data_IF_957809375630
#
_entry.id   IF_957809375630
#
_cell.length_a   1.000
_cell.length_b   1.000
_cell.length_c   1.000
_cell.angle_alpha   90.00
_cell.angle_beta   90.00
_cell.angle_gamma   90.00
#
_symmetry.space_group_name_H-M   'P 1'
#
loop_
_entity.id
_entity.type
_entity.pdbx_description
1 polymer ?
#
# COMPACT_ATOMS: atom_id res chain seq x y z
N UNK A 1 0.70 -1.32 -8.42
CA UNK A 1 -0.18 -0.44 -8.31
C UNK A 1 -1.56 -0.62 -7.50
N UNK A 2 -2.48 0.33 -7.54
CA UNK A 2 -4.04 0.18 -7.22
C UNK A 2 -4.96 0.62 -8.25
N UNK A 3 -5.82 1.08 -7.70
CA UNK A 3 -6.53 1.47 -8.99
C UNK A 3 -6.63 3.45 -8.50
N UNK A 4 -6.31 4.20 -9.66
CA UNK A 4 -6.25 5.21 -9.86
C UNK A 4 -7.37 5.96 -10.19
N UNK A 5 -8.27 7.17 -9.63
CA UNK A 5 -9.27 7.88 -10.59
C UNK A 5 -8.71 8.42 -11.87
N UNK A 6 -7.56 8.77 -12.26
CA UNK A 6 -6.52 9.51 -12.64
C UNK A 6 -5.92 8.72 -13.84
N UNK A 7 -5.40 9.15 -14.81
CA UNK A 7 -3.90 8.54 -15.48
C UNK A 7 -2.69 9.03 -14.76
N UNK A 8 -1.74 7.74 -13.96
CA UNK A 8 -0.79 7.71 -13.53
C UNK A 8 0.28 7.53 -14.46
N UNK A 9 1.08 8.20 -14.94
CA UNK A 9 2.55 7.56 -15.48
C UNK A 9 3.45 7.24 -15.19
N UNK A 10 3.32 7.03 -13.75
CA UNK A 10 4.88 6.25 -12.87
C UNK A 10 4.43 5.63 -11.68
N UNK A 11 4.27 4.69 -11.05
CA UNK A 11 4.25 3.88 -10.08
C UNK A 11 5.58 3.14 -9.68
N UNK A 12 5.65 3.02 -8.66
CA UNK A 12 6.93 2.18 -8.30
C UNK A 12 6.83 2.09 -6.86
N UNK A 13 8.24 0.98 -6.39
CA UNK A 13 9.17 0.70 -4.76
C UNK A 13 7.22 0.70 -4.38
N UNK A 14 6.09 -0.14 -4.23
CA UNK A 14 4.76 -0.06 -3.91
C UNK A 14 5.34 -0.87 -2.51
N UNK A 15 5.17 -1.17 -1.80
CA UNK A 15 4.95 -1.81 -0.55
C UNK A 15 4.01 -1.94 0.06
N UNK A 16 3.11 -2.73 0.61
CA UNK A 16 1.97 -3.46 1.04
C UNK A 16 1.88 -3.96 2.33
N UNK A 17 1.50 -3.60 3.60
CA UNK A 17 1.51 -4.57 4.86
C UNK A 17 0.18 -4.86 5.57
N UNK A 18 -0.10 -6.19 5.41
CA UNK A 18 -1.37 -6.41 6.36
C UNK A 18 -1.30 -7.53 7.19
N UNK A 19 -2.21 -7.37 7.81
CA UNK A 19 -2.93 -8.29 9.29
C UNK A 19 -3.86 -8.50 9.74
N UNK A 20 -4.55 -9.68 10.21
CA UNK A 20 -5.76 -10.02 10.98
C UNK A 20 -5.37 -9.29 12.49
N UNK A 21 -6.41 -8.62 12.26
CA UNK A 21 -6.17 -7.42 13.55
C UNK A 21 -6.93 -8.25 14.94
N UNK A 22 -7.71 -9.55 14.81
CA UNK A 22 -8.90 -10.19 15.62
C UNK A 22 -10.01 -10.78 14.57
N UNK A 23 -10.67 -11.35 15.42
CA UNK A 23 -12.21 -12.26 14.31
C UNK A 23 -12.84 -11.36 13.62
N UNK A 24 -12.59 -11.26 12.24
CA UNK A 24 -13.43 -10.66 11.40
C UNK A 24 -12.67 -9.04 11.04
N UNK A 25 -11.32 -8.83 11.38
CA UNK A 25 -11.21 -7.53 11.06
C UNK A 25 -9.99 -7.76 10.44
N UNK A 26 -9.16 -6.97 9.50
CA UNK A 26 -7.88 -6.73 8.78
C UNK A 26 -7.34 -5.52 9.05
N UNK A 27 -5.94 -5.09 9.29
CA UNK A 27 -5.44 -4.33 9.39
C UNK A 27 -4.10 -4.07 7.53
N UNK A 28 -4.31 -2.58 7.36
CA UNK A 28 -3.53 -2.84 6.14
C UNK A 28 -2.46 -1.61 6.43
N UNK A 29 -1.53 -1.66 5.59
CA UNK A 29 -0.64 -0.27 5.21
C UNK A 29 -0.08 -0.36 3.82
N UNK A 30 -0.17 1.40 3.22
CA UNK A 30 0.11 0.87 1.66
C UNK A 30 0.80 2.21 1.70
N UNK A 31 2.23 1.89 0.67
CA UNK A 31 2.90 3.02 0.35
C UNK A 31 3.54 2.54 -1.12
N UNK A 32 3.67 3.73 -2.05
CA UNK A 32 4.31 3.46 -2.92
C UNK A 32 4.88 4.95 -3.53
N UNK A 33 6.29 4.94 -4.64
CA UNK A 33 6.59 6.49 -4.99
C UNK A 33 5.63 6.28 -6.43
N UNK A 34 5.20 7.69 -6.65
CA UNK A 34 4.15 8.07 -7.63
C UNK A 34 4.84 9.21 -8.25
N UNK A 35 4.07 9.39 -9.61
CA UNK A 35 4.39 10.91 -10.40
C UNK A 35 3.42 10.64 -11.09
N UNK A 36 2.49 12.37 -11.25
CA UNK A 36 1.31 12.56 -11.09
C UNK A 36 1.37 14.19 -11.55
N UNK A 37 0.26 14.51 -12.59
CA UNK A 37 0.06 15.90 -12.79
C UNK A 37 -0.86 16.79 -12.75
N UNK A 38 -1.76 15.91 -11.71
CA UNK A 38 -3.25 16.38 -11.45
C UNK A 38 -3.24 15.80 -10.28
N UNK A 39 -4.21 16.04 -9.17
CA UNK A 39 -4.91 15.67 -7.89
C UNK A 39 -5.53 14.38 -8.15
N UNK A 40 -5.93 13.63 -7.88
CA UNK A 40 -6.33 12.63 -8.43
C UNK A 40 -6.55 11.59 -6.79
N UNK A 41 -7.43 10.72 -6.74
CA UNK A 41 -7.53 9.41 -5.74
C UNK A 41 -7.02 7.88 -5.81
N UNK A 42 -6.23 7.30 -5.11
CA UNK A 42 -5.69 6.08 -5.05
C UNK A 42 -7.27 5.56 -4.31
N UNK A 43 -7.55 4.48 -4.95
CA UNK A 43 -9.13 3.87 -4.46
C UNK A 43 -8.14 2.12 -4.50
N UNK A 44 -8.94 1.78 -3.38
CA UNK A 44 -8.66 0.35 -2.62
C UNK A 44 -10.40 -0.12 -2.57
N UNK A 45 -10.25 -1.07 -3.54
CA UNK A 45 -11.38 -2.31 -3.24
C UNK A 45 -10.78 -2.95 -1.71
N UNK A 46 -11.70 -3.16 -0.42
CA UNK A 46 -11.70 -3.95 0.61
C UNK A 46 -12.86 -4.75 0.47
N UNK A 47 -12.86 -6.39 0.75
CA UNK A 47 -13.53 -7.24 1.20
C UNK A 47 -14.05 -7.77 2.54
N UNK A 48 -15.23 -6.19 2.64
CA UNK A 48 -15.66 -5.88 3.48
C UNK A 48 -17.14 -7.01 3.58
N UNK A 49 -17.99 -6.90 5.07
CA UNK A 49 -19.46 -7.67 4.70
C UNK A 49 -20.09 -6.69 4.10
N UNK A 50 -21.12 -7.35 3.37
CA UNK A 50 -22.21 -6.51 2.71
C UNK A 50 -23.14 -5.42 3.84
N UNK A 51 -22.97 -4.28 3.40
CA UNK A 51 -23.64 -3.96 4.47
C UNK A 51 -23.25 -2.98 5.31
N UNK A 52 -21.69 -2.89 5.36
CA UNK A 52 -20.94 -1.73 6.08
C UNK A 52 -20.83 -0.70 6.55
N UNK A 53 -21.52 0.31 7.65
CA UNK A 53 -21.73 1.15 7.44
C UNK A 53 -20.04 2.39 7.24
N UNK A 54 -20.69 3.59 6.76
CA UNK A 54 -19.45 4.57 6.21
C UNK A 54 -18.37 4.62 7.76
N UNK A 55 -18.23 4.27 9.22
CA UNK A 55 -17.81 4.13 10.23
C UNK A 55 -17.02 3.11 10.19
N UNK A 56 -17.63 2.00 9.49
CA UNK A 56 -16.72 0.59 9.37
C UNK A 56 -15.07 0.52 9.45
N UNK A 57 -14.53 1.41 8.45
CA UNK A 57 -13.60 1.62 8.27
C UNK A 57 -12.67 2.57 9.26
N UNK A 58 -11.75 2.31 10.11
CA UNK A 58 -11.24 3.41 10.94
C UNK A 58 -9.42 3.64 10.28
N UNK A 59 -9.15 4.65 9.73
CA UNK A 59 -8.00 5.22 9.22
C UNK A 59 -6.82 5.80 10.23
N UNK A 60 -5.51 5.23 10.06
CA UNK A 60 -4.63 5.34 10.83
C UNK A 60 -3.80 6.26 10.57
N UNK A 61 -3.56 7.48 11.19
CA UNK A 61 -2.63 8.54 11.02
C UNK A 61 -1.22 7.93 11.18
N UNK A 62 -0.34 7.56 10.36
CA UNK A 62 1.11 7.69 10.31
C UNK A 62 1.62 8.49 9.53
N UNK A 63 1.56 9.79 9.78
CA UNK A 63 2.33 11.30 9.18
C UNK A 63 3.62 10.91 10.02
N UNK A 64 2.99 10.56 11.64
CA UNK A 64 4.59 10.60 12.25
C UNK A 64 5.55 9.57 12.16
N UNK A 65 5.38 8.55 11.15
CA UNK A 65 6.24 7.71 10.26
C UNK A 65 6.06 6.93 9.19
N UNK A 66 6.93 8.04 8.44
CA UNK A 66 6.91 7.97 6.79
C UNK A 66 8.21 6.90 6.73
N UNK A 67 8.58 6.71 7.70
CA UNK A 67 9.90 5.44 7.26
C UNK A 67 9.57 3.98 7.79
N UNK A 68 8.16 3.70 8.07
CA UNK A 68 7.67 2.60 8.57
C UNK A 68 8.24 1.39 7.76
N UNK A 69 7.89 1.40 6.32
CA UNK A 69 8.42 0.57 5.46
C UNK A 69 10.25 0.09 5.41
N UNK A 70 10.57 0.74 5.38
CA UNK A 70 12.03 0.41 5.36
C UNK A 70 12.57 0.61 6.93
N UNK A 71 12.14 0.59 8.04
CA UNK A 71 11.89 -0.51 9.00
C UNK A 71 11.60 -1.26 8.91
N UNK A 72 10.50 -2.02 7.95
CA UNK A 72 10.06 -3.21 8.08
C UNK A 72 10.93 -4.08 7.24
N UNK A 73 11.89 -3.65 6.20
CA UNK A 73 12.45 -3.96 5.14
C UNK A 73 13.91 -4.72 6.33
N UNK A 74 14.14 -4.25 7.06
CA UNK A 74 15.24 -3.95 7.98
C UNK A 74 15.45 -5.58 8.30
N UNK A 75 14.18 -6.16 8.89
CA UNK A 75 13.79 -7.20 9.53
C UNK A 75 14.26 -8.64 8.78
N UNK A 76 14.45 -8.26 7.49
CA UNK A 76 14.82 -9.62 6.41
C UNK A 76 16.61 -9.13 6.09
N UNK A 77 17.08 -10.13 5.89
CA UNK A 77 18.92 -10.21 5.07
C UNK A 77 18.62 -8.89 3.92
N UNK A 78 19.69 -8.32 4.35
CA UNK A 78 20.05 -7.58 2.76
C UNK A 78 20.66 -8.81 1.94
N UNK A 79 20.03 -9.05 0.66
CA UNK A 79 20.92 -9.44 -0.51
C UNK A 79 21.75 -9.60 -1.23
N UNK A 80 22.45 -8.37 -1.60
CA UNK A 80 23.60 -7.68 -1.38
C UNK A 80 24.40 -8.34 -0.81
N UNK A 81 25.42 -9.07 -1.57
CA UNK A 81 26.41 -9.47 -1.02
C UNK A 81 27.49 -8.21 -1.09
N UNK A 82 27.64 -8.12 0.29
CA UNK A 82 28.67 -6.95 0.92
C UNK A 82 29.95 -6.94 0.57
N UNK A 83 30.28 -5.98 -0.89
CA UNK A 83 31.88 -6.36 -1.39
C UNK A 83 32.45 -6.07 -0.41
N UNK A 84 33.11 -6.96 0.15
CA UNK A 84 34.18 -6.82 1.18
C UNK A 84 35.44 -5.71 0.15
N UNK A 85 35.73 -4.66 0.17
CA UNK A 85 35.85 -3.53 -0.51
C UNK A 85 36.11 -2.25 -0.01
N UNK A 86 36.78 -1.97 1.29
CA UNK A 86 37.29 -0.77 1.63
C UNK A 86 37.65 -0.15 0.47
N UNK A 87 36.87 1.50 0.87
CA UNK A 87 37.36 2.58 -0.11
C UNK A 87 37.55 3.53 0.67
N UNK A 88 38.64 4.68 1.16
CA UNK A 88 38.27 5.55 1.82
C UNK A 88 37.13 6.97 1.27
N UNK A 89 36.77 7.06 2.60
CA UNK A 89 35.46 8.00 2.54
C UNK A 89 36.22 9.53 2.68
N UNK A 90 36.38 10.43 1.49
CA UNK A 90 36.28 11.92 1.41
C UNK A 90 35.09 12.56 1.91
N UNK A 91 35.39 13.59 3.32
CA UNK A 91 34.77 14.20 3.93
C UNK A 91 33.98 15.35 2.68
N UNK A 92 32.39 15.50 2.55
CA UNK A 92 32.29 16.46 1.53
C UNK A 92 31.42 17.30 2.89
N UNK A 93 31.51 18.81 2.37
CA UNK A 93 30.88 19.59 3.34
C UNK A 93 29.55 19.75 3.39
N UNK A 94 28.54 20.62 5.07
CA UNK A 94 27.67 20.81 4.98
C UNK A 94 26.92 21.31 3.75
N UNK A 95 25.55 21.19 3.60
CA UNK A 95 24.91 22.01 2.76
C UNK A 95 24.29 23.05 3.86
N UNK A 96 23.68 24.10 2.96
CA UNK A 96 23.01 25.39 3.84
C UNK A 96 21.62 24.72 3.84
N UNK A 97 20.92 25.16 5.37
CA UNK A 97 19.37 24.63 6.43
C UNK A 97 18.75 25.74 5.48
N UNK A 98 17.39 25.01 4.65
CA UNK A 98 16.42 25.71 4.31
C UNK A 98 15.26 25.66 5.64
N UNK A 99 14.44 26.73 5.38
CA UNK A 99 13.47 27.02 6.19
C UNK A 99 12.35 26.42 6.49
N UNK A 100 11.30 26.13 7.89
CA UNK A 100 10.38 25.57 8.07
C UNK A 100 9.22 25.53 7.03
N UNK A 101 9.14 24.59 6.33
CA UNK A 101 7.38 24.44 5.35
C UNK A 101 6.69 23.52 6.49
N UNK A 102 5.86 23.80 6.80
CA UNK A 102 4.49 23.00 7.49
C UNK A 102 3.38 22.29 6.25
N UNK A 103 3.74 21.16 5.92
CA UNK A 103 2.49 20.29 5.14
C UNK A 103 2.19 19.85 6.67
N UNK A 104 1.02 19.30 7.05
CA UNK A 104 0.34 18.41 7.79
C UNK A 104 -0.88 17.18 7.49
N UNK A 105 0.05 16.26 6.54
CA UNK A 105 -0.65 14.99 6.25
C UNK A 105 -0.63 14.90 4.29
N UNK A 106 -0.58 14.30 3.93
CA UNK A 106 0.10 14.17 2.57
C UNK A 106 -1.73 14.23 1.51
N UNK A 107 -2.44 13.19 1.91
CA UNK A 107 -4.29 13.21 1.73
C UNK A 107 -5.02 13.49 2.45
N UNK A 108 -6.34 12.99 1.98
CA UNK A 108 -7.29 13.08 2.09
C UNK A 108 -8.00 11.49 2.77
N UNK A 109 -8.42 10.34 3.68
CA UNK A 109 -9.02 9.63 3.45
C UNK A 109 -10.84 9.68 3.69
N UNK A 110 -11.48 8.59 2.99
CA UNK A 110 -12.86 8.40 3.26
C UNK A 110 -13.19 6.86 2.56
N UNK A 111 -14.20 6.12 3.15
CA UNK A 111 -14.61 5.19 2.74
C UNK A 111 -16.07 5.05 1.99
N UNK A 112 -15.89 4.04 1.59
CA UNK A 112 -17.03 4.54 0.25
C UNK A 112 -18.06 3.01 0.28
N UNK A 113 -18.71 2.88 0.92
CA UNK A 113 -19.80 1.20 1.65
C UNK A 113 -20.05 0.47 0.13
N UNK A 114 -20.41 1.19 -1.06
CA UNK A 114 -20.83 0.67 -2.19
C UNK A 114 -20.22 1.12 -3.16
N UNK A 115 -20.42 0.54 -4.93
CA UNK A 115 -20.29 1.56 -5.60
C UNK A 115 -20.97 2.90 -6.13
N UNK A 116 -22.24 2.70 -5.17
CA UNK A 116 -22.98 3.87 -6.02
C UNK A 116 -22.84 4.81 -5.13
N UNK A 117 -22.00 4.97 -3.58
CA UNK A 117 -21.68 5.90 -3.17
C UNK A 117 -20.37 6.44 -3.57
N UNK A 118 -19.75 5.84 -4.66
CA UNK A 118 -18.67 7.36 -5.31
C UNK A 118 -19.58 8.27 -5.85
N UNK A 119 -21.46 8.15 -6.43
CA UNK A 119 -21.73 9.12 -6.63
C UNK A 119 -22.19 10.67 -5.52
N UNK A 120 -21.09 10.59 -4.53
CA UNK A 120 -21.29 11.16 -3.91
C UNK A 120 -19.79 12.00 -3.10
N UNK A 121 -18.54 11.64 -3.77
CA UNK A 121 -17.25 11.87 -4.03
C UNK A 121 -17.23 13.57 -5.04
N UNK A 122 -15.90 13.96 -4.86
CA UNK A 122 -15.82 14.95 -6.66
C UNK A 122 -15.58 13.86 -7.58
N UNK A 123 -15.83 14.10 -8.47
CA UNK A 123 -15.63 13.15 -10.17
C UNK A 123 -14.47 13.38 -10.46
N UNK A 124 -13.49 13.90 -9.36
CA UNK A 124 -11.96 14.23 -10.05
C UNK A 124 -11.69 12.40 -9.34
N UNK A 125 -11.86 12.11 -8.01
CA UNK A 125 -11.64 11.32 -7.22
C UNK A 125 -12.27 9.96 -7.21
N UNK A 126 -13.28 9.96 -8.75
CA UNK A 126 -14.07 8.47 -8.71
C UNK A 126 -13.63 8.37 -10.29
N UNK A 127 -13.39 6.57 -10.11
CA UNK A 127 -13.06 5.70 -11.41
C UNK A 127 -15.02 5.84 -11.85
N UNK A 128 -14.70 5.86 -13.09
CA UNK A 128 -16.03 5.87 -14.07
C UNK A 128 -16.32 4.52 -13.89
N UNK A 129 -17.48 4.66 -13.88
CA UNK A 129 -18.70 3.31 -14.11
C UNK A 129 -17.97 2.29 -14.72
N UNK A 130 -18.29 2.43 -15.94
CA UNK A 130 -17.30 1.57 -17.37
C UNK A 130 -16.77 1.26 -17.08
N UNK A 131 -15.71 1.23 -15.94
CA UNK A 131 -13.97 0.53 -15.71
C UNK A 131 -14.36 0.07 -14.52
N UNK A 132 -15.32 0.26 -13.70
CA UNK A 132 -15.73 -0.89 -12.69
C UNK A 132 -16.77 -2.01 -13.02
N UNK A 133 -17.59 -1.36 -14.50
CA UNK A 133 -18.35 -2.89 -14.72
C UNK A 133 -17.42 -3.60 -15.36
N UNK A 134 -16.69 -3.50 -15.98
CA UNK A 134 -15.37 -4.61 -16.10
C UNK A 134 -14.36 -5.24 -15.04
N UNK A 135 -14.79 -5.04 -13.55
CA UNK A 135 -14.25 -5.64 -12.71
C UNK A 135 -15.57 -5.95 -11.76
N UNK A 136 -16.65 -6.91 -12.27
CA UNK A 136 -17.99 -6.88 -11.33
C UNK A 136 -17.08 -8.03 -9.86
N UNK A 137 -16.01 -8.38 -9.84
CA UNK A 137 -15.58 -9.03 -8.68
C UNK A 137 -15.75 -8.32 -7.24
N UNK A 138 -15.81 -6.60 -7.72
CA UNK A 138 -16.10 -5.81 -6.86
C UNK A 138 -17.27 -5.33 -6.05
N UNK A 139 -18.54 -5.93 -6.94
CA UNK A 139 -19.99 -5.46 -6.79
C UNK A 139 -20.39 -5.84 -5.06
N UNK A 140 -19.70 -6.18 -4.42
CA UNK A 140 -20.15 -6.25 -3.05
C UNK A 140 -18.27 -5.57 -2.18
N UNK A 141 -17.97 -5.54 -2.57
CA UNK A 141 -16.60 -4.71 -2.06
C UNK A 141 -17.24 -3.23 -1.48
N UNK A 142 -16.33 -2.64 0.10
CA UNK A 142 -16.10 -1.42 -0.05
C UNK A 142 -15.32 -0.70 -0.55
N UNK A 143 -14.93 0.66 -0.45
CA UNK A 143 -13.70 1.34 -0.69
C UNK A 143 -12.87 2.08 -0.29
N UNK A 144 -11.51 1.75 0.18
CA UNK A 144 -10.79 3.31 0.78
C UNK A 144 -10.23 4.05 -0.37
N UNK A 145 -10.96 5.43 -0.15
CA UNK A 145 -10.19 6.51 -1.41
C UNK A 145 -9.59 7.10 -0.87
N UNK A 146 -8.31 7.42 -1.22
CA UNK A 146 -7.22 8.67 -0.52
C UNK A 146 -6.74 9.26 -1.94
N UNK A 147 -7.56 10.79 -1.42
CA UNK A 147 -7.34 11.56 -2.24
C UNK A 147 -6.07 12.27 -2.18
N UNK A 148 -4.75 12.21 -3.11
CA UNK A 148 -3.64 12.91 -3.13
C UNK A 148 -3.29 13.92 -3.72
N UNK A 149 -3.09 15.14 -2.58
CA UNK A 149 -2.85 16.44 -2.53
C UNK A 149 -1.30 16.91 -3.12
N UNK A 150 -1.39 18.09 -3.80
CA UNK A 150 0.20 18.75 -3.97
C UNK A 150 0.65 17.97 -5.10
N UNK A 151 0.10 17.67 -5.95
CA UNK A 151 0.86 16.65 -7.23
C UNK A 151 1.07 18.03 -8.22
N UNK A 152 -0.02 18.80 -8.44
CA UNK A 152 0.40 19.51 -9.22
C UNK A 152 1.22 20.81 -8.76
N UNK A 153 2.24 20.99 -10.32
CA UNK A 153 3.28 21.63 -10.13
C UNK A 153 2.92 23.08 -11.00
N UNK A 154 2.98 24.38 -10.36
CA UNK A 154 3.29 25.57 -10.78
C UNK A 154 4.03 25.73 -12.03
N UNK A 155 3.71 26.45 -12.99
CA UNK A 155 4.76 26.95 -14.12
C UNK A 155 6.41 26.72 -13.94
N UNK A 156 6.67 27.23 -12.74
CA UNK A 156 8.01 27.88 -12.62
C UNK A 156 8.73 26.20 -12.09
N UNK A 157 7.89 25.13 -11.83
CA UNK A 157 8.28 24.05 -11.05
C UNK A 157 8.62 23.11 -12.55
N UNK A 158 7.49 23.48 -13.46
CA UNK A 158 8.27 22.58 -15.09
C UNK A 158 8.99 22.92 -15.62
N UNK A 159 9.14 24.55 -15.48
CA UNK A 159 10.60 25.26 -16.47
C UNK A 159 11.90 24.84 -15.83
N UNK A 160 11.83 23.98 -14.76
CA UNK A 160 13.06 23.93 -14.00
C UNK A 160 13.58 22.16 -13.74
N UNK A 161 12.34 21.66 -14.48
CA UNK A 161 12.51 19.80 -14.73
C UNK A 161 12.49 19.51 -13.49
N UNK A 162 11.94 19.99 -12.03
CA UNK A 162 12.18 19.14 -11.02
C UNK A 162 11.81 17.68 -11.07
N UNK A 163 11.98 17.25 -10.44
CA UNK A 163 11.61 15.80 -9.88
C UNK A 163 9.90 15.82 -9.30
N UNK A 164 9.56 15.03 -10.16
CA UNK A 164 8.12 14.64 -9.80
C UNK A 164 7.30 13.49 -9.19
N UNK A 165 8.37 12.86 -8.90
CA UNK A 165 7.60 11.72 -8.18
C UNK A 165 7.63 12.33 -6.67
N UNK A 166 6.86 11.55 -6.09
CA UNK A 166 6.65 12.03 -4.58
C UNK A 166 6.31 10.60 -3.49
N UNK A 167 7.01 10.33 -2.56
CA UNK A 167 6.23 8.88 -1.75
C UNK A 167 5.64 10.10 -1.00
N UNK A 168 4.67 8.96 -0.80
CA UNK A 168 3.33 9.78 0.44
C UNK A 168 3.91 8.95 1.75
N UNK A 169 3.82 9.71 3.16
CA UNK A 169 3.49 8.72 4.02
C UNK A 169 2.15 7.30 3.67
N UNK A 170 2.78 6.26 4.90
CA UNK A 170 2.07 5.26 4.60
C UNK A 170 0.44 5.46 4.87
N UNK A 171 -0.48 5.29 3.95
CA UNK A 171 -1.74 5.03 3.91
C UNK A 171 -2.54 3.57 4.76
N UNK A 172 -2.65 3.92 5.93
CA UNK A 172 -2.82 2.69 6.85
C UNK A 172 -4.50 2.75 7.38
N UNK A 173 -5.36 1.78 7.43
CA UNK A 173 -6.31 1.50 7.86
C UNK A 173 -6.98 0.03 8.64
N UNK A 174 -7.82 -0.03 9.14
CA UNK A 174 -8.74 -0.88 10.10
C UNK A 174 -9.98 -1.26 9.72
N UNK A 175 -10.46 -2.39 9.09
CA UNK A 175 -11.43 -2.77 7.89
C UNK A 175 -12.00 -3.81 8.92
N UNK A 176 -13.78 -4.22 8.98
CA UNK A 176 -14.48 -5.40 8.93
C UNK A 176 -13.92 -5.78 7.30
N UNK A 177 -13.29 -7.86 7.47
CA UNK A 177 -13.39 -8.62 6.33
C UNK A 177 -14.33 -9.36 6.72
N UNK A 178 -14.32 -9.75 5.49
CA UNK A 178 -15.94 -11.07 5.50
C UNK A 178 -15.36 -12.36 5.24
N UNK A 179 -13.26 -11.79 4.97
CA UNK A 179 -13.16 -13.21 4.94
C UNK A 179 -11.89 -13.52 6.11
N UNK A 180 -12.45 -13.65 7.56
CA UNK A 180 -11.33 -13.80 8.10
C UNK A 180 -10.33 -14.76 8.67
N UNK A 181 -9.85 -16.14 7.25
CA UNK A 181 -9.56 -16.97 6.98
C UNK A 181 -8.42 -16.86 6.49
N UNK A 182 -8.40 -15.29 5.75
CA UNK A 182 -6.93 -15.08 4.84
C UNK A 182 -6.76 -13.44 5.20
N UNK A 183 -5.85 -13.30 4.79
CA UNK A 183 -5.16 -11.70 4.65
C UNK A 183 -5.48 -11.21 3.04
N UNK A 184 -6.33 -10.18 2.90
CA UNK A 184 -6.37 -9.44 1.49
C UNK A 184 -5.17 -8.54 1.24
N UNK A 185 -4.99 -8.87 -0.08
CA UNK A 185 -3.98 -7.69 -0.25
C UNK A 185 -4.54 -6.80 -1.59
N UNK A 186 -5.23 -5.74 -1.82
CA UNK A 186 -5.23 -5.07 -2.70
C UNK A 186 -4.29 -4.63 -3.86
N UNK A 187 -4.43 -5.43 -4.86
CA UNK A 187 -3.14 -5.34 -5.84
C UNK A 187 -3.10 -5.34 -6.92
N UNK A 188 -4.72 -4.64 -7.06
CA UNK A 188 -5.69 -4.68 -9.20
C UNK A 188 -4.90 -3.87 -9.35
N UNK A 189 -4.43 -3.21 -10.49
CA UNK A 189 -3.92 -1.90 -11.05
C UNK A 189 -5.38 -1.51 -12.47
N UNK A 190 -5.43 -0.47 -12.04
CA UNK A 190 -6.36 0.30 -13.16
C UNK A 190 -5.30 1.82 -13.16
N UNK A 191 -5.07 2.01 -13.92
CA UNK A 191 -3.92 3.41 -13.43
C UNK A 191 -3.83 4.60 -14.88
N UNK A 192 -4.78 3.87 -15.91
CA UNK A 192 -5.22 4.57 -17.49
C UNK A 192 -6.38 4.60 -17.63
N UNK A 193 -7.27 4.64 -16.95
CA UNK A 193 -8.89 4.24 -16.86
C UNK A 193 -9.48 3.12 -17.67
N UNK A 194 -8.23 2.09 -17.89
CA UNK A 194 -8.42 0.49 -18.64
C UNK A 194 -8.22 -0.73 -17.58
N UNK A 195 -8.94 -1.66 -17.71
CA UNK A 195 -8.67 -2.92 -16.33
C UNK A 195 -7.80 -3.60 -17.86
N UNK A 196 -5.93 -4.05 -17.99
CA UNK A 196 -6.00 -4.60 -18.23
C UNK A 196 -5.40 -6.26 -17.75
N UNK A 197 -5.23 -7.47 -18.66
CA UNK A 197 -5.57 -8.71 -17.96
C UNK A 197 -4.44 -9.12 -17.64
N UNK A 198 -3.43 -8.30 -17.62
CA UNK A 198 -1.89 -8.27 -16.81
C UNK A 198 -1.74 -6.94 -16.79
N UNK A 199 -0.90 -6.85 -15.60
CA UNK A 199 0.15 -5.72 -15.25
C UNK A 199 1.47 -6.04 -14.67
N UNK A 200 1.94 -5.20 -14.56
CA UNK A 200 3.50 -5.16 -14.56
C UNK A 200 3.61 -4.99 -12.40
N UNK A 201 4.00 -5.69 -11.57
CA UNK A 201 4.39 -5.50 -10.69
C UNK A 201 5.97 -5.09 -9.80
N UNK A 202 5.91 -4.53 -9.46
CA UNK A 202 7.13 -4.32 -8.01
C UNK A 202 6.46 -3.72 -7.08
N UNK A 203 6.51 -4.71 -6.48
CA UNK A 203 5.71 -4.99 -4.72
C UNK A 203 6.44 -5.51 -4.28
N UNK A 204 6.89 -5.25 -2.51
CA UNK A 204 7.50 -5.80 -1.34
C UNK A 204 6.05 -6.12 -0.52
N UNK A 205 5.38 -7.22 -0.13
CA UNK A 205 4.19 -7.60 0.27
C UNK A 205 4.83 -7.92 1.81
N UNK A 206 4.34 -7.77 3.12
CA UNK A 206 4.71 -7.93 4.43
C UNK A 206 3.26 -8.33 4.96
N UNK A 207 3.32 -9.50 5.59
CA UNK A 207 2.44 -10.26 6.22
C UNK A 207 2.62 -10.44 7.47
N UNK A 208 1.78 -10.05 8.66
CA UNK A 208 2.45 -10.16 9.83
C UNK A 208 0.78 -11.33 10.46
N UNK A 209 1.88 -12.43 10.99
CA UNK A 209 0.92 -13.94 11.33
C UNK A 209 0.99 -13.80 12.92
N UNK A 210 0.55 -14.20 13.69
CA UNK A 210 0.05 -14.56 14.82
C UNK A 210 0.05 -16.25 14.95
N UNK A 211 -0.17 -16.63 14.39
CA UNK A 211 -0.58 -18.17 14.07
C UNK A 211 0.54 -18.95 13.29
N UNK A 212 0.04 -19.63 12.51
CA UNK A 212 0.65 -20.10 11.79
C UNK A 212 0.86 -19.74 10.59
N UNK A 213 2.53 -20.26 9.93
CA UNK A 213 3.15 -19.50 8.86
C UNK A 213 2.50 -19.23 7.35
N UNK A 214 2.30 -18.14 6.43
CA UNK A 214 1.86 -17.99 4.99
C UNK A 214 2.13 -19.28 4.59
N UNK A 215 0.78 -19.77 3.66
CA UNK A 215 1.33 -21.00 2.29
C UNK A 215 1.41 -20.66 1.30
N UNK A 216 0.43 -19.90 0.99
CA UNK A 216 0.36 -18.66 -0.22
C UNK A 216 -0.10 -17.87 -0.35
N UNK A 217 0.55 -17.49 -1.37
CA UNK A 217 0.32 -15.36 -1.79
C UNK A 217 -0.34 -15.23 -3.55
N UNK A 218 -1.56 -15.55 -3.57
CA UNK A 218 -2.07 -15.91 -5.05
C UNK A 218 -3.22 -15.49 -5.00
N UNK A 219 -3.69 -15.20 -6.26
CA UNK A 219 -4.68 -14.55 -6.76
C UNK A 219 -5.56 -16.09 -6.93
N UNK A 220 -5.45 -17.29 -6.90
CA UNK A 220 -6.08 -18.07 -6.34
C UNK A 220 -5.32 -18.77 -5.58
N UNK A 221 -6.34 -18.83 -4.61
CA UNK A 221 -6.49 -19.58 -2.73
C UNK A 221 -5.86 -20.68 -2.66
N UNK A 222 -6.24 -21.73 -4.17
CA UNK A 222 -5.98 -23.11 -4.18
C UNK A 222 -4.47 -23.26 -4.86
N UNK A 223 -3.55 -21.83 -5.24
CA UNK A 223 -2.42 -22.18 -6.31
C UNK A 223 -1.87 -22.67 -4.74
N UNK A 224 -0.30 -23.24 -5.66
CA UNK A 224 1.07 -23.83 -4.88
C UNK A 224 1.68 -22.72 -4.37
N UNK A 225 2.43 -22.69 -3.81
CA UNK A 225 3.60 -21.91 -3.00
C UNK A 225 4.27 -20.45 -3.28
N UNK A 226 4.32 -19.56 -2.47
CA UNK A 226 4.80 -18.25 -3.02
C UNK A 226 6.17 -18.85 -2.11
N UNK A 227 7.53 -18.26 -2.08
CA UNK A 227 8.83 -18.41 -1.97
C UNK A 227 8.29 -16.75 -0.65
N UNK A 228 7.99 -17.34 0.72
CA UNK A 228 8.07 -16.32 1.46
C UNK A 228 9.59 -16.44 2.24
N UNK A 229 9.68 -14.78 2.93
CA UNK A 229 11.01 -14.92 3.62
C UNK A 229 10.33 -14.64 4.89
N UNK A 230 10.98 -15.11 5.86
CA UNK A 230 10.78 -14.92 7.22
C UNK A 230 11.50 -13.91 7.96
N UNK A 231 11.25 -13.15 8.85
CA UNK A 231 12.35 -12.53 9.67
C UNK A 231 12.99 -13.21 10.68
N UNK A 232 13.94 -13.19 10.67
CA UNK A 232 14.79 -13.67 12.03
C UNK A 232 14.76 -13.08 13.31
N UNK A 233 14.60 -12.03 13.14
CA UNK A 233 13.99 -11.12 14.71
C UNK A 233 12.69 -11.40 14.98
N UNK A 234 12.49 -10.38 16.31
CA UNK A 234 10.94 -9.81 16.08
C UNK A 234 10.84 -8.54 15.58
N UNK A 235 9.68 -8.02 15.41
CA UNK A 235 9.13 -6.55 14.91
C UNK A 235 9.68 -5.21 15.44
N UNK A 236 9.24 -5.62 16.78
CA UNK A 236 10.10 -4.36 17.74
C UNK A 236 11.73 -3.98 17.99
N UNK A 237 12.57 -5.34 17.51
CA UNK A 237 13.82 -4.50 17.59
C UNK A 237 13.98 -3.88 15.96
N UNK A 238 13.09 -3.58 15.07
CA UNK A 238 13.29 -2.75 13.96
C UNK A 238 12.30 -1.54 13.48
N UNK A 239 11.38 -1.60 14.25
CA UNK A 239 9.95 -0.65 14.09
C UNK A 239 9.63 0.00 14.99
N UNK A 240 9.51 1.17 15.53
CA UNK A 240 8.63 1.93 16.13
C UNK A 240 7.50 1.35 16.44
N UNK A 241 7.22 0.73 16.98
CA UNK A 241 5.68 -0.20 17.25
C UNK A 241 4.54 0.64 17.72
N UNK A 242 5.13 1.86 19.01
CA UNK A 242 4.38 3.06 19.29
C UNK A 242 3.88 3.62 18.56
N UNK A 243 4.66 3.92 17.66
CA UNK A 243 3.90 5.22 16.36
C UNK A 243 3.06 4.42 15.10
N UNK A 244 2.85 3.34 15.77
CA UNK A 244 2.20 2.46 14.34
C UNK A 244 0.65 2.65 14.67
N UNK A 245 -0.09 2.92 15.87
CA UNK A 245 -1.47 2.96 15.88
C UNK A 245 -1.78 1.89 15.96
N UNK A 246 -1.05 1.02 16.58
CA UNK A 246 -1.54 -0.78 16.39
C UNK A 246 -1.52 -1.30 15.28
N UNK A 247 -1.18 -0.68 14.45
CA UNK A 247 -0.92 -1.34 13.12
C UNK A 247 0.30 -2.70 12.91
N UNK A 248 0.80 -2.72 13.86
CA UNK A 248 1.95 -3.92 14.07
C UNK A 248 2.15 -3.94 15.59
N UNK A 249 1.92 -5.30 15.36
CA UNK A 249 2.30 -6.40 16.67
C UNK A 249 3.69 -6.62 16.83
N UNK A 250 4.20 -6.25 18.00
CA UNK A 250 5.91 -6.33 18.09
C UNK A 250 6.23 -7.45 18.25
N UNK A 251 5.62 -8.58 18.75
CA UNK A 251 5.80 -9.75 19.08
C UNK A 251 5.53 -10.73 17.85
N UNK A 252 4.15 -10.29 16.62
CA UNK A 252 4.17 -10.89 15.31
C UNK A 252 5.01 -11.67 14.54
N UNK A 253 5.35 -12.44 13.85
CA UNK A 253 6.00 -13.58 12.81
C UNK A 253 5.87 -12.48 11.94
N UNK A 254 7.00 -11.85 11.32
CA UNK A 254 6.77 -10.74 10.25
C UNK A 254 7.24 -11.63 8.84
N UNK A 255 6.59 -11.88 7.50
CA UNK A 255 6.62 -12.66 6.17
C UNK A 255 6.89 -11.46 5.36
N UNK A 256 7.79 -11.76 4.59
CA UNK A 256 7.68 -10.81 3.36
C UNK A 256 8.07 -11.27 1.65
N UNK A 257 6.89 -11.02 0.79
CA UNK A 257 6.60 -11.93 -0.36
C UNK A 257 7.07 -10.94 -1.86
N UNK A 258 8.13 -10.77 -2.23
CA UNK A 258 8.20 -10.04 -3.48
C UNK A 258 7.47 -10.21 -5.27
N UNK A 259 6.27 -9.27 -5.27
CA UNK A 259 5.67 -9.89 -6.54
C UNK A 259 6.48 -9.10 -7.37
N UNK A 260 6.94 -9.27 -8.81
CA UNK A 260 7.60 -8.06 -9.75
C UNK A 260 7.18 -8.85 -10.71
N UNK A 261 7.16 -8.40 -11.85
CA UNK A 261 6.92 -8.55 -13.49
C UNK A 261 5.56 -8.60 -13.88
N UNK A 262 5.67 -8.88 -15.07
CA UNK A 262 4.16 -9.11 -15.85
C UNK A 262 3.51 -9.84 -15.09
N UNK A 263 2.47 -10.19 -14.60
CA UNK A 263 1.47 -11.24 -13.87
C UNK A 263 -0.15 -10.53 -14.14
N UNK A 264 -1.18 -12.15 -13.72
CA UNK A 264 -2.45 -11.47 -13.98
C UNK A 264 -2.79 -10.30 -12.95
N UNK A 265 -3.35 -9.45 -13.50
CA UNK A 265 -3.78 -8.30 -12.71
C UNK A 265 -5.03 -8.39 -11.66
N UNK A 266 -4.40 -8.87 -10.52
CA UNK A 266 -5.54 -9.40 -9.59
C UNK A 266 -4.91 -8.90 -8.47
N UNK A 267 -6.01 -9.26 -7.13
CA UNK A 267 -5.24 -8.95 -5.63
C UNK A 267 -4.95 -10.38 -5.45
N UNK A 268 -3.91 -10.10 -4.08
CA UNK A 268 -3.22 -11.16 -3.99
C UNK A 268 -3.97 -11.73 -2.46
N UNK A 269 -3.88 -12.93 -1.97
CA UNK A 269 -4.83 -13.45 -1.29
C UNK A 269 -3.23 -14.33 -0.26
N UNK A 270 -3.39 -14.17 0.85
CA UNK A 270 -2.76 -15.27 1.84
C UNK A 270 -3.68 -15.85 2.61
N UNK A 271 -3.13 -17.24 2.54
CA UNK A 271 -4.08 -18.01 3.26
C UNK A 271 -2.52 -18.77 4.11
N UNK A 272 -3.23 -19.04 5.32
CA UNK A 272 -2.39 -20.15 6.34
C UNK A 272 -2.37 -21.13 6.45
N UNK A 273 -1.16 -22.04 7.22
CA UNK A 273 -1.51 -23.62 7.40
C UNK A 273 -2.93 -23.97 8.64
N UNK A 274 -3.78 -24.86 8.21
CA UNK A 274 -4.58 -24.73 9.18
C UNK A 274 -4.12 -25.80 10.44
#
# INVERSE_FOLDING_TARGET
>A
MCCFSREVPYVSSTSIFARQAGPGRQLLAYTMTIEAHEELAMILPLPVPAGSPEEAVRFLDLSGYPGLFHDLDRAFPSLIPQAKGGFPVLRSAPAPATLKVHAVGDFEASFVPTRADFARLDPRFRLDDAVWGQLPQYDDHGFAVFQLRGLEQGWLGRLLGRDRRREFHPMALDFPTREPGRVFFPTVHVHDGRVHPQADFDHTLYVQATGAAPRTCSPDPRSDAHEYWQAGEPVNDFVRVADTRGLLDGAGRLYRVGLHGSQPNADRWVSFAG
#
